data_IF_795078777826
#
_entry.id   IF_795078777826
#
_cell.length_a   1.000
_cell.length_b   1.000
_cell.length_c   1.000
_cell.angle_alpha   90.00
_cell.angle_beta   90.00
_cell.angle_gamma   90.00
#
_symmetry.space_group_name_H-M   'P 1'
#
loop_
_entity.id
_entity.type
_entity.pdbx_description
1 polymer ?
#
# COMPACT_ATOMS: atom_id res chain seq x y z
N UNK A 1 30.60 -12.24 68.03
CA UNK A 1 31.54 -12.69 66.85
C UNK A 1 30.36 -13.14 65.84
N UNK A 2 29.57 -13.92 66.55
CA UNK A 2 27.86 -14.98 65.15
C UNK A 2 27.52 -13.46 64.75
N UNK A 3 26.64 -12.52 65.63
CA UNK A 3 25.83 -11.76 65.15
C UNK A 3 26.83 -10.69 63.49
N UNK A 4 28.18 -10.42 63.82
CA UNK A 4 28.89 -9.94 62.63
C UNK A 4 28.95 -10.58 61.78
N UNK A 5 28.70 -12.39 62.07
CA UNK A 5 29.34 -13.17 60.82
C UNK A 5 27.57 -13.75 60.16
N UNK A 6 26.46 -13.38 60.62
CA UNK A 6 25.24 -13.49 60.37
C UNK A 6 24.86 -12.12 59.34
N UNK A 7 25.06 -11.31 59.77
CA UNK A 7 25.25 -9.63 59.47
C UNK A 7 25.72 -9.71 58.23
N UNK A 8 27.39 -10.33 58.02
CA UNK A 8 27.80 -10.59 56.42
C UNK A 8 27.24 -11.58 55.62
N UNK A 9 27.01 -12.32 55.73
CA UNK A 9 26.35 -13.30 55.24
C UNK A 9 24.87 -13.36 54.47
N UNK A 10 24.36 -11.88 55.36
CA UNK A 10 22.86 -11.80 54.86
C UNK A 10 22.97 -10.61 53.66
N UNK A 11 24.11 -9.55 53.74
CA UNK A 11 24.61 -8.59 52.61
C UNK A 11 24.84 -9.45 51.95
N UNK A 12 25.44 -10.83 52.02
CA UNK A 12 25.83 -11.20 50.72
C UNK A 12 24.92 -12.11 49.78
N UNK A 13 24.09 -12.25 50.45
CA UNK A 13 22.91 -12.97 49.76
C UNK A 13 21.88 -11.73 49.00
N UNK A 14 21.66 -10.85 50.00
CA UNK A 14 20.66 -9.91 49.09
C UNK A 14 22.26 -8.77 48.18
N UNK A 15 23.43 -9.06 48.34
CA UNK A 15 23.81 -8.06 47.12
C UNK A 15 23.89 -9.85 46.10
N UNK A 16 23.99 -11.24 45.97
CA UNK A 16 23.75 -11.84 45.09
C UNK A 16 22.55 -11.46 44.56
N UNK A 17 21.29 -11.65 44.94
CA UNK A 17 19.88 -11.67 45.01
C UNK A 17 19.55 -10.40 43.57
N UNK A 18 20.65 -9.36 44.18
CA UNK A 18 20.53 -8.28 43.35
C UNK A 18 20.79 -8.21 41.94
N UNK A 19 21.88 -8.88 41.92
CA UNK A 19 23.00 -9.47 40.55
C UNK A 19 22.12 -10.25 39.53
N UNK A 20 20.91 -11.35 40.06
CA UNK A 20 20.13 -12.05 39.35
C UNK A 20 18.92 -11.48 38.89
N UNK A 21 18.91 -9.80 39.44
CA UNK A 21 17.36 -9.49 38.88
C UNK A 21 17.67 -8.54 37.65
N UNK A 22 18.91 -8.36 36.89
CA UNK A 22 18.98 -8.03 35.55
C UNK A 22 18.62 -9.27 34.76
N UNK A 23 17.66 -9.61 34.67
CA UNK A 23 17.28 -11.10 33.25
C UNK A 23 17.08 -9.47 31.81
N UNK A 24 17.87 -9.95 31.31
CA UNK A 24 17.93 -9.65 29.86
C UNK A 24 17.03 -10.36 28.90
N UNK A 25 15.91 -10.30 28.65
CA UNK A 25 15.19 -11.23 27.95
C UNK A 25 14.95 -10.57 26.57
N UNK A 26 15.64 -10.96 25.40
CA UNK A 26 15.59 -10.43 24.20
C UNK A 26 14.31 -10.15 23.66
N UNK A 27 13.86 -10.63 23.91
CA UNK A 27 12.07 -11.47 23.95
C UNK A 27 11.11 -10.64 24.29
N UNK A 28 11.84 -10.04 25.56
CA UNK A 28 10.63 -9.51 25.92
C UNK A 28 10.45 -7.61 26.10
N UNK A 29 8.99 -7.46 25.56
CA UNK A 29 9.51 -6.13 25.52
C UNK A 29 10.01 -5.05 26.67
N UNK A 30 10.28 -5.36 28.34
CA UNK A 30 10.72 -4.69 29.09
C UNK A 30 9.80 -4.92 30.32
N UNK A 31 10.08 -3.85 31.03
CA UNK A 31 9.31 -3.01 32.48
C UNK A 31 9.12 -1.97 31.85
N UNK A 32 7.70 -1.42 32.20
CA UNK A 32 7.43 -0.03 31.69
C UNK A 32 7.12 0.68 33.35
N UNK A 33 7.64 1.68 33.59
CA UNK A 33 7.77 2.61 34.59
C UNK A 33 6.84 3.56 34.29
N UNK A 34 5.88 3.84 35.35
CA UNK A 34 4.63 4.67 35.30
C UNK A 34 4.02 4.71 33.88
N UNK A 35 3.70 4.04 33.15
CA UNK A 35 2.87 4.16 31.95
C UNK A 35 1.94 4.81 31.89
N UNK A 36 1.65 5.71 32.36
CA UNK A 36 0.60 6.72 32.26
C UNK A 36 0.54 7.17 31.10
N UNK A 37 -0.55 7.59 30.35
CA UNK A 37 -0.37 8.14 28.83
C UNK A 37 0.35 7.20 27.91
N UNK A 38 1.20 5.99 27.97
CA UNK A 38 1.76 5.20 26.91
C UNK A 38 0.93 4.44 25.93
N UNK A 39 -0.34 4.54 26.67
CA UNK A 39 -1.75 3.65 25.71
C UNK A 39 -2.29 4.97 25.30
N UNK A 40 -3.22 5.35 24.16
CA UNK A 40 -4.11 6.24 23.63
C UNK A 40 -5.37 5.65 24.33
N UNK A 41 -6.02 6.36 24.72
CA UNK A 41 -7.60 5.84 25.12
C UNK A 41 -8.55 5.55 24.03
N UNK A 42 -8.06 6.39 23.13
CA UNK A 42 -8.86 6.82 21.63
C UNK A 42 -8.64 5.32 20.98
N UNK A 43 -9.05 4.84 20.47
CA UNK A 43 -9.25 3.58 19.80
C UNK A 43 -8.42 3.59 18.68
N UNK A 44 -7.36 2.94 18.36
CA UNK A 44 -6.51 2.96 16.98
C UNK A 44 -6.80 2.14 16.09
N UNK A 45 -6.58 2.39 14.75
CA UNK A 45 -7.20 1.54 13.63
C UNK A 45 -6.52 0.13 13.38
N UNK A 46 -5.34 -0.19 14.10
CA UNK A 46 -4.29 -1.47 13.74
C UNK A 46 -4.13 -1.73 14.99
N UNK A 47 -4.49 -1.72 16.28
CA UNK A 47 -3.62 -2.13 17.93
C UNK A 47 -4.59 -3.60 18.27
N UNK A 48 -3.13 -3.56 19.08
CA UNK A 48 -3.56 -5.28 19.35
C UNK A 48 -3.47 -5.02 20.91
N UNK A 49 -3.45 -4.22 21.54
CA UNK A 49 -3.53 -3.96 23.15
C UNK A 49 -4.72 -3.58 23.85
N UNK A 50 -5.82 -3.18 22.76
CA UNK A 50 -7.13 -2.57 23.69
C UNK A 50 -7.10 -1.63 24.55
N UNK A 51 -7.96 -1.33 24.43
CA UNK A 51 -8.30 -0.19 25.89
C UNK A 51 -7.07 -0.59 26.57
N UNK A 52 -6.38 0.02 27.80
CA UNK A 52 -5.56 -0.17 28.88
C UNK A 52 -6.30 -0.68 30.10
N UNK A 53 -6.63 -1.74 31.11
CA UNK A 53 -7.01 -2.42 31.74
C UNK A 53 -7.07 -1.29 32.71
N UNK A 54 -6.54 -0.12 33.35
CA UNK A 54 -6.60 0.69 34.10
C UNK A 54 -7.76 1.11 34.32
N UNK A 55 -8.99 1.15 32.99
CA UNK A 55 -9.68 2.40 32.56
C UNK A 55 -10.96 0.99 32.18
N UNK A 56 -10.82 -0.50 31.84
CA UNK A 56 -11.64 -1.54 31.36
C UNK A 56 -11.03 -2.88 32.27
N UNK A 57 -12.54 -3.68 32.38
CA UNK A 57 -12.06 -5.20 33.14
C UNK A 57 -10.97 -5.46 32.42
N UNK A 58 -9.87 -6.19 32.52
CA UNK A 58 -8.79 -7.54 31.53
C UNK A 58 -9.92 -8.71 30.45
N UNK A 59 -10.82 -8.94 30.78
CA UNK A 59 -12.17 -9.21 30.29
C UNK A 59 -12.49 -8.47 28.65
N UNK A 60 -13.04 -7.61 29.57
CA UNK A 60 -12.97 -6.19 28.20
C UNK A 60 -11.95 -5.94 27.09
N UNK A 61 -11.39 -5.94 27.77
CA UNK A 61 -9.56 -5.41 26.82
C UNK A 61 -9.14 -6.44 26.28
N UNK A 62 -9.03 -7.75 26.50
CA UNK A 62 -8.65 -9.19 26.23
C UNK A 62 -9.68 -9.07 24.56
N UNK A 63 -10.97 -8.68 24.62
CA UNK A 63 -12.06 -9.26 23.79
C UNK A 63 -11.51 -8.16 22.67
N UNK A 64 -11.24 -6.80 23.15
CA UNK A 64 -11.57 -5.32 21.65
C UNK A 64 -9.99 -5.82 21.56
N UNK A 65 -8.71 -6.26 22.10
CA UNK A 65 -7.55 -6.99 21.50
C UNK A 65 -7.76 -8.11 20.12
N UNK A 66 -8.52 -8.76 20.48
CA UNK A 66 -8.97 -9.92 19.43
C UNK A 66 -9.95 -9.06 18.24
N UNK A 67 -10.61 -7.97 18.70
CA UNK A 67 -11.30 -7.59 17.73
C UNK A 67 -10.96 -6.67 17.01
N UNK A 68 -11.23 -6.91 15.30
CA UNK A 68 -10.64 -5.35 15.13
C UNK A 68 -11.35 -4.12 14.83
N UNK A 69 -10.21 -3.29 15.13
CA UNK A 69 -10.71 -1.66 14.98
C UNK A 69 -11.44 -1.30 13.96
N UNK A 70 -10.85 -1.24 12.99
CA UNK A 70 -10.73 -1.12 11.55
C UNK A 70 -12.14 -1.70 11.06
N UNK A 71 -13.57 -1.22 11.31
CA UNK A 71 -14.83 -1.91 10.67
C UNK A 71 -14.89 -1.59 8.68
N UNK A 72 -15.65 -2.36 8.50
CA UNK A 72 -16.20 -2.14 7.23
C UNK A 72 -17.14 -1.19 7.17
N UNK A 73 -16.65 -0.23 6.05
CA UNK A 73 -18.13 1.11 5.64
C UNK A 73 -19.13 0.19 5.28
N UNK A 74 -20.55 0.85 5.47
CA UNK A 74 -21.81 0.17 5.02
C UNK A 74 -21.79 -0.14 3.30
N UNK A 75 -22.29 -0.75 2.93
CA UNK A 75 -22.44 -0.94 1.50
C UNK A 75 -23.33 0.18 1.03
N UNK A 76 -22.95 0.57 0.04
CA UNK A 76 -23.36 2.42 -1.13
C UNK A 76 -22.29 3.31 -0.63
N UNK A 77 -21.99 3.30 0.67
CA UNK A 77 -21.29 4.70 1.18
C UNK A 77 -20.17 5.18 0.19
N UNK A 78 -20.81 6.20 -0.45
CA UNK A 78 -19.05 7.41 -0.92
C UNK A 78 -19.01 8.07 0.11
N UNK A 79 -17.35 8.48 -0.10
CA UNK A 79 -16.73 8.94 1.07
C UNK A 79 -16.62 10.16 0.08
N UNK A 80 -16.49 11.46 0.81
CA UNK A 80 -16.08 13.04 0.72
C UNK A 80 -14.72 13.21 0.13
N UNK A 81 -14.93 13.56 -0.98
CA UNK A 81 -12.87 13.86 -1.39
C UNK A 81 -12.98 15.11 -1.67
N UNK A 82 -14.07 16.11 -1.79
CA UNK A 82 -13.36 17.57 -1.63
C UNK A 82 -12.93 17.62 -3.05
N UNK A 83 -12.28 18.25 -3.25
CA UNK A 83 -11.69 18.67 -4.64
C UNK A 83 -11.14 17.44 -5.56
N UNK A 84 -10.75 16.38 -5.20
CA UNK A 84 -10.31 15.28 -6.01
C UNK A 84 -11.56 13.85 -6.03
N UNK A 85 -13.19 15.11 -5.98
CA UNK A 85 -14.29 14.22 -6.18
C UNK A 85 -14.26 13.15 -7.63
N UNK A 86 -13.36 13.42 -8.22
CA UNK A 86 -13.62 12.57 -9.64
C UNK A 86 -13.06 11.35 -9.16
N UNK A 87 -11.62 10.89 -8.55
CA UNK A 87 -10.93 9.95 -8.09
C UNK A 87 -11.68 9.39 -6.63
N UNK A 88 -12.97 9.54 -6.35
CA UNK A 88 -13.63 9.13 -5.27
C UNK A 88 -14.75 8.51 -5.91
N UNK A 89 -15.34 8.38 -6.20
CA UNK A 89 -16.95 7.44 -7.13
C UNK A 89 -16.46 6.40 -7.32
N UNK A 90 -17.21 5.15 -7.12
CA UNK A 90 -17.16 4.24 -7.24
C UNK A 90 -16.83 3.55 -8.98
N UNK A 91 -16.52 2.73 -9.03
CA UNK A 91 -15.94 2.21 -10.38
C UNK A 91 -17.29 1.69 -11.30
N UNK A 92 -17.39 2.14 -12.25
CA UNK A 92 -18.84 1.98 -12.95
C UNK A 92 -19.08 0.58 -13.59
N UNK A 93 -17.68 0.29 -14.04
CA UNK A 93 -17.81 -0.85 -15.08
C UNK A 93 -17.86 -2.64 -13.90
N UNK A 94 -18.62 -3.56 -14.27
CA UNK A 94 -18.66 -4.99 -14.19
C UNK A 94 -17.27 -5.62 -13.86
N UNK A 95 -16.53 -6.72 -13.40
CA UNK A 95 -15.67 -7.04 -13.17
C UNK A 95 -16.12 -8.51 -14.42
N UNK A 96 -16.64 -8.34 -15.68
CA UNK A 96 -16.97 -9.43 -16.46
C UNK A 96 -16.02 -8.67 -17.94
N UNK A 97 -15.76 -9.86 -18.71
CA UNK A 97 -15.28 -9.79 -19.89
C UNK A 97 -16.05 -8.28 -20.90
N UNK A 98 -17.36 -8.06 -20.57
CA UNK A 98 -17.94 -6.81 -21.43
C UNK A 98 -17.57 -5.70 -21.01
N UNK A 99 -17.48 -5.93 -19.40
CA UNK A 99 -17.14 -4.06 -18.41
C UNK A 99 -15.78 -4.25 -19.21
N UNK A 100 -14.92 -5.50 -19.19
CA UNK A 100 -13.42 -4.61 -19.70
C UNK A 100 -13.51 -4.26 -20.98
N UNK A 101 -14.39 -4.75 -21.79
CA UNK A 101 -13.84 -4.52 -23.40
C UNK A 101 -14.84 -2.49 -23.33
N UNK A 102 -15.76 -2.87 -22.57
CA UNK A 102 -16.24 -1.34 -22.85
C UNK A 102 -15.75 -0.45 -21.85
N UNK A 103 -14.81 -0.50 -21.25
CA UNK A 103 -13.61 0.11 -20.17
C UNK A 103 -13.02 0.68 -21.18
N UNK A 104 -12.14 -0.17 -21.84
CA UNK A 104 -11.19 0.19 -23.15
C UNK A 104 -11.93 1.28 -24.19
N UNK A 105 -13.33 0.90 -24.51
CA UNK A 105 -13.81 2.26 -25.32
C UNK A 105 -14.33 3.39 -24.44
N UNK A 106 -14.83 3.37 -23.78
CA UNK A 106 -15.60 4.70 -22.96
C UNK A 106 -14.88 5.42 -21.77
N UNK A 107 -13.98 4.32 -20.87
CA UNK A 107 -13.17 5.15 -19.72
C UNK A 107 -11.87 6.07 -20.18
N UNK A 108 -11.95 7.09 -20.31
CA UNK A 108 -10.70 8.11 -20.37
C UNK A 108 -10.47 8.68 -18.92
N UNK A 109 -9.08 8.75 -18.67
CA UNK A 109 -8.18 9.38 -17.79
C UNK A 109 -8.87 10.49 -17.39
N UNK A 110 -9.22 11.27 -16.21
CA UNK A 110 -9.94 12.90 -16.05
C UNK A 110 -8.85 13.71 -15.64
N UNK A 111 -7.53 12.83 -15.36
CA UNK A 111 -6.09 13.38 -14.83
C UNK A 111 -5.32 14.28 -16.11
N UNK A 112 -4.75 15.33 -16.24
CA UNK A 112 -4.12 16.20 -16.98
C UNK A 112 -2.80 15.02 -17.51
N UNK A 113 -2.47 15.36 -18.99
CA UNK A 113 -0.76 14.43 -18.81
C UNK A 113 -0.06 15.77 -18.45
N UNK A 114 0.87 15.82 -17.18
CA UNK A 114 1.69 16.49 -16.69
C UNK A 114 2.92 15.52 -17.05
N UNK A 115 4.16 16.47 -17.05
CA UNK A 115 5.39 16.14 -16.43
C UNK A 115 5.05 15.00 -14.96
N UNK A 116 4.62 16.19 -13.86
CA UNK A 116 4.62 15.93 -12.50
C UNK A 116 3.66 14.73 -11.94
N UNK A 117 2.78 14.97 -13.36
CA UNK A 117 1.79 13.52 -12.83
C UNK A 117 2.18 11.74 -13.25
N UNK A 118 3.27 12.20 -14.40
CA UNK A 118 4.17 11.26 -15.18
C UNK A 118 5.36 10.44 -14.15
N UNK A 119 5.69 11.75 -13.65
CA UNK A 119 6.96 11.45 -12.41
C UNK A 119 6.58 10.75 -11.55
N UNK A 120 5.18 10.86 -10.69
CA UNK A 120 4.26 10.60 -9.50
C UNK A 120 3.90 8.90 -10.15
N UNK A 121 3.39 8.94 -11.20
CA UNK A 121 3.65 7.50 -12.05
C UNK A 121 4.60 6.58 -12.03
N UNK A 122 6.01 7.38 -12.26
CA UNK A 122 6.79 6.42 -12.33
C UNK A 122 7.10 6.18 -10.71
N UNK A 123 7.19 6.86 -9.94
CA UNK A 123 7.41 6.37 -8.64
C UNK A 123 6.48 5.37 -8.09
N UNK A 124 5.24 5.53 -8.28
CA UNK A 124 4.00 4.34 -7.63
C UNK A 124 4.64 3.16 -8.62
N UNK A 125 4.79 3.09 -9.83
CA UNK A 125 5.27 2.24 -10.78
C UNK A 125 6.50 1.08 -9.95
N UNK A 126 7.33 2.07 -9.83
CA UNK A 126 8.55 1.58 -8.97
C UNK A 126 8.60 0.69 -7.97
N UNK A 127 7.50 1.12 -6.86
CA UNK A 127 7.09 0.60 -5.93
C UNK A 127 6.27 -0.76 -6.13
N UNK A 128 5.09 -0.43 -6.72
CA UNK A 128 4.37 -1.36 -7.07
C UNK A 128 4.21 -2.40 -7.99
N UNK A 129 4.78 -1.88 -9.31
CA UNK A 129 4.67 -2.99 -10.21
C UNK A 129 6.14 -3.45 -10.96
N UNK A 130 7.38 -3.24 -10.63
CA UNK A 130 8.92 -3.23 -11.13
C UNK A 130 8.92 -4.81 -10.92
N UNK A 131 8.74 -5.26 -9.84
CA UNK A 131 8.97 -6.68 -9.18
C UNK A 131 8.70 -7.72 -9.88
N UNK A 132 7.29 -7.62 -10.81
CA UNK A 132 6.95 -8.41 -11.73
C UNK A 132 6.63 -7.70 -13.21
N UNK A 133 7.00 -6.47 -13.89
CA UNK A 133 6.90 -6.47 -14.86
C UNK A 133 8.10 -5.47 -15.25
N UNK A 134 8.95 -5.75 -14.34
CA UNK A 134 10.76 -5.06 -14.84
C UNK A 134 11.30 -3.24 -14.59
N UNK A 135 11.48 -2.24 -14.61
CA UNK A 135 12.12 -1.15 -14.88
C UNK A 135 11.33 -0.74 -15.90
N UNK A 136 11.77 -1.15 -16.78
CA UNK A 136 11.65 -0.90 -18.23
C UNK A 136 9.85 -1.92 -19.09
N UNK A 137 9.64 -2.11 -18.26
CA UNK A 137 8.04 -2.76 -18.49
C UNK A 137 8.12 -3.70 -19.38
N UNK A 138 9.24 -4.58 -19.31
CA UNK A 138 9.41 -5.54 -20.70
C UNK A 138 8.87 -7.01 -19.72
N UNK A 139 8.34 -7.35 -18.51
CA UNK A 139 7.49 -8.34 -18.30
C UNK A 139 9.13 -9.11 -17.23
N UNK A 140 10.21 -8.26 -17.41
CA UNK A 140 11.30 -9.14 -16.52
C UNK A 140 11.99 -8.49 -15.58
N UNK A 141 10.51 -8.36 -14.59
CA UNK A 141 10.56 -8.07 -12.85
C UNK A 141 11.48 -9.69 -12.31
N UNK A 142 12.28 -9.42 -10.85
CA UNK A 142 12.73 -10.26 -10.42
C UNK A 142 11.50 -11.86 -10.19
N UNK A 143 10.00 -11.28 -9.71
CA UNK A 143 9.38 -12.34 -9.86
C UNK A 143 9.42 -13.52 -11.09
N UNK A 144 9.48 -12.50 -12.23
CA UNK A 144 9.61 -13.27 -13.50
C UNK A 144 10.51 -14.13 -13.95
N UNK A 145 11.98 -13.44 -13.70
CA UNK A 145 13.09 -13.90 -13.61
C UNK A 145 13.38 -15.25 -12.76
N UNK A 146 12.73 -15.08 -11.89
CA UNK A 146 13.07 -16.53 -11.04
C UNK A 146 12.22 -17.82 -10.87
N UNK A 147 11.14 -17.26 -12.27
CA UNK A 147 10.69 -18.23 -12.62
C UNK A 147 9.17 -18.42 -11.79
N UNK A 148 8.91 -17.96 -10.94
CA UNK A 148 7.02 -18.23 -10.05
C UNK A 148 6.13 -17.35 -11.19
N UNK A 149 5.98 -16.50 -11.84
CA UNK A 149 5.49 -16.00 -12.50
C UNK A 149 6.21 -15.97 -14.14
N UNK A 150 5.32 -16.63 -14.97
CA UNK A 150 5.84 -16.39 -16.39
C UNK A 150 4.84 -15.92 -17.43
N UNK A 151 5.13 -15.35 -18.78
CA UNK A 151 4.35 -14.40 -19.70
C UNK A 151 4.21 -13.75 -19.03
N UNK A 152 4.83 -12.57 -18.63
CA UNK A 152 3.99 -10.97 -18.25
C UNK A 152 4.41 -10.87 -19.63
N UNK A 153 3.46 -9.77 -20.50
CA UNK A 153 3.89 -9.12 -21.58
C UNK A 153 4.74 -8.07 -21.53
N UNK A 154 5.37 -7.77 -22.73
CA UNK A 154 6.47 -6.56 -22.47
C UNK A 154 5.59 -5.59 -23.25
N UNK A 155 5.63 -3.89 -22.59
CA UNK A 155 4.46 -3.25 -23.02
C UNK A 155 4.83 -2.30 -24.29
N UNK A 156 6.09 -2.33 -24.40
CA UNK A 156 6.17 -1.62 -25.91
C UNK A 156 6.05 -2.61 -26.62
N UNK A 157 5.80 -3.84 -26.45
CA UNK A 157 5.50 -4.55 -27.94
C UNK A 157 4.53 -5.57 -27.65
N UNK A 158 3.69 -6.54 -26.96
CA UNK A 158 2.84 -7.13 -26.50
C UNK A 158 1.00 -6.62 -26.29
N UNK A 159 1.98 -5.18 -25.31
CA UNK A 159 0.58 -3.98 -24.78
C UNK A 159 0.81 -2.64 -25.69
N UNK A 160 0.95 -2.74 -26.53
CA UNK A 160 1.53 -1.04 -27.34
C UNK A 160 0.54 -0.24 -27.13
N UNK A 161 -0.81 -1.05 -27.86
CA UNK A 161 -2.28 -0.15 -28.28
C UNK A 161 -3.10 -0.59 -27.14
N UNK A 162 -2.69 -0.95 -25.92
CA UNK A 162 -3.84 -1.50 -24.35
C UNK A 162 -4.12 0.30 -24.57
N UNK A 163 -5.83 0.14 -24.51
CA UNK A 163 -6.18 1.30 -24.11
C UNK A 163 -6.02 1.99 -22.57
N UNK A 164 -5.94 2.93 -22.59
CA UNK A 164 -6.36 3.25 -20.66
C UNK A 164 -7.12 2.83 -20.04
N UNK A 165 -8.44 2.85 -20.50
CA UNK A 165 -9.60 2.48 -19.71
C UNK A 165 -9.51 0.95 -19.43
N UNK A 166 -8.48 0.20 -20.27
CA UNK A 166 -8.66 -1.36 -20.06
C UNK A 166 -7.17 -1.73 -18.97
N UNK A 167 -6.42 -0.97 -19.09
CA UNK A 167 -4.68 -0.94 -17.58
C UNK A 167 -5.83 -0.50 -16.77
N UNK A 168 -6.55 0.70 -16.51
CA UNK A 168 -7.21 0.82 -15.14
C UNK A 168 -8.38 -0.09 -14.69
N UNK A 169 -9.27 -0.87 -15.63
CA UNK A 169 -9.59 -2.25 -14.92
C UNK A 169 -9.02 -3.38 -14.69
N UNK A 170 -7.75 -3.32 -15.25
CA UNK A 170 -6.81 -4.63 -15.13
C UNK A 170 -6.56 -4.01 -13.61
N UNK A 171 -6.00 -3.01 -12.92
CA UNK A 171 -5.57 -2.44 -12.04
C UNK A 171 -6.40 -2.50 -11.10
N UNK A 172 -7.84 -2.12 -11.08
CA UNK A 172 -9.12 -2.30 -10.42
C UNK A 172 -9.25 -3.49 -10.15
N UNK A 173 -9.58 -4.18 -10.51
CA UNK A 173 -9.92 -5.92 -10.81
C UNK A 173 -8.46 -7.53 -10.47
N UNK A 174 -7.53 -6.44 -11.43
CA UNK A 174 -6.69 -7.47 -11.82
C UNK A 174 -6.63 -8.64 -13.01
N UNK A 175 -6.12 -8.99 -13.31
CA UNK A 175 -6.58 -9.61 -14.98
C UNK A 175 -5.56 -10.97 -15.05
N UNK A 176 -5.58 -12.45 -15.15
CA UNK A 176 -4.98 -13.27 -15.11
C UNK A 176 -4.80 -13.93 -13.56
N UNK A 177 -3.26 -13.93 -13.41
CA UNK A 177 -2.44 -13.76 -12.57
C UNK A 177 -2.20 -12.49 -11.62
N UNK A 178 -2.57 -11.56 -12.20
CA UNK A 178 -1.93 -10.04 -11.72
C UNK A 178 -3.64 -10.13 -10.78
N UNK A 179 -3.22 -9.49 -9.40
CA UNK A 179 -4.52 -9.35 -8.68
C UNK A 179 -4.46 -7.75 -8.77
N UNK A 180 -5.70 -7.19 -7.82
CA UNK A 180 -6.05 -5.93 -7.43
C UNK A 180 -5.10 -5.10 -6.88
N UNK A 181 -4.81 -4.10 -7.11
CA UNK A 181 -4.27 -2.90 -7.02
C UNK A 181 -5.12 -1.60 -6.05
N UNK A 182 -6.56 -1.89 -6.37
CA UNK A 182 -7.31 -0.46 -6.18
C UNK A 182 -7.35 -0.65 -4.39
N UNK A 183 -6.70 -1.77 -3.61
CA UNK A 183 -6.73 -0.84 -2.00
C UNK A 183 -5.54 -0.62 -1.52
N UNK A 184 -4.05 -0.61 -2.59
CA UNK A 184 -2.97 -0.66 -2.38
C UNK A 184 -2.50 0.97 -2.70
N UNK A 185 -3.30 1.40 -3.91
CA UNK A 185 -3.33 2.69 -4.71
C UNK A 185 -4.42 3.62 -5.04
N UNK A 186 -4.32 5.14 -4.52
CA UNK A 186 -5.23 5.44 -4.85
C UNK A 186 -6.04 5.82 -6.24
N UNK A 187 -6.85 5.80 -6.57
CA UNK A 187 -7.42 6.12 -8.28
C UNK A 187 -6.69 6.99 -8.66
N UNK A 188 -6.56 8.65 -8.13
CA UNK A 188 -5.08 9.19 -8.80
C UNK A 188 -3.94 8.46 -9.11
N UNK A 189 -3.57 7.65 -8.11
CA UNK A 189 -2.67 7.03 -8.21
C UNK A 189 -2.35 6.15 -9.43
N UNK A 190 -3.66 5.14 -9.80
CA UNK A 190 -3.43 4.15 -10.95
C UNK A 190 -3.28 5.23 -12.30
N UNK A 191 -4.28 6.46 -12.04
CA UNK A 191 -4.08 6.81 -13.89
C UNK A 191 -2.77 7.18 -13.41
N UNK A 192 -2.10 8.18 -12.91
CA UNK A 192 -0.66 8.23 -12.60
C UNK A 192 0.40 7.07 -13.48
N UNK A 193 0.30 6.05 -12.58
CA UNK A 193 0.63 4.74 -12.99
C UNK A 193 0.33 4.83 -14.40
N UNK A 194 -0.70 4.36 -15.02
CA UNK A 194 -1.36 4.60 -16.24
C UNK A 194 -0.42 5.37 -17.59
N UNK A 195 -0.47 6.38 -17.01
CA UNK A 195 0.35 7.22 -18.13
C UNK A 195 1.70 7.21 -17.88
N UNK A 196 2.74 6.76 -16.49
CA UNK A 196 4.13 6.23 -16.85
C UNK A 196 3.72 4.85 -17.78
N UNK A 197 2.99 4.59 -17.75
CA UNK A 197 3.05 2.61 -18.63
C UNK A 197 2.85 3.22 -20.11
N UNK A 198 1.73 3.93 -20.20
CA UNK A 198 2.02 4.91 -21.59
C UNK A 198 3.29 5.48 -22.43
N UNK A 199 3.98 5.93 -21.26
CA UNK A 199 5.73 6.32 -21.27
C UNK A 199 6.35 4.92 -22.25
N UNK A 200 5.86 4.00 -21.41
CA UNK A 200 6.76 2.91 -21.55
C UNK A 200 6.35 2.21 -22.90
N UNK A 201 5.11 2.15 -23.06
CA UNK A 201 4.42 1.47 -24.31
C UNK A 201 4.97 1.99 -25.50
N UNK A 202 5.81 3.78 -25.21
CA UNK A 202 6.67 4.53 -26.31
C UNK A 202 7.98 4.56 -26.21
N UNK A 203 8.49 3.04 -25.91
CA UNK A 203 10.04 2.97 -25.45
C UNK A 203 10.54 4.06 -24.07
N UNK A 204 9.89 4.41 -22.94
CA UNK A 204 10.15 5.17 -22.18
C UNK A 204 10.41 6.94 -22.86
N UNK A 205 10.20 7.26 -23.99
CA UNK A 205 9.89 8.47 -24.64
C UNK A 205 8.81 9.40 -23.58
N UNK A 206 9.46 10.23 -23.16
CA UNK A 206 8.29 11.24 -22.59
C UNK A 206 7.64 12.18 -23.91
N UNK A 207 6.42 12.80 -23.37
CA UNK A 207 5.61 13.03 -24.54
C UNK A 207 6.19 14.59 -24.02
N UNK A 208 5.91 15.58 -24.96
CA UNK A 208 5.94 17.22 -25.22
C UNK A 208 5.06 17.98 -24.79
N UNK A 209 5.39 18.99 -23.87
CA UNK A 209 4.63 19.48 -22.97
C UNK A 209 4.34 20.84 -23.80
N UNK A 210 3.08 21.43 -23.34
CA UNK A 210 2.94 23.03 -23.76
C UNK A 210 3.25 23.83 -22.91
N UNK A 211 2.96 25.94 -22.88
CA UNK A 211 3.12 26.30 -22.04
C UNK A 211 2.91 26.15 -20.75
N UNK A 212 1.66 25.34 -20.70
CA UNK A 212 0.97 25.13 -19.51
C UNK A 212 1.49 23.74 -18.72
N UNK A 213 2.17 22.98 -19.46
CA UNK A 213 2.70 21.96 -18.92
C UNK A 213 2.39 20.44 -18.77
N UNK A 214 1.35 20.68 -19.95
CA UNK A 214 -0.09 19.99 -19.88
C UNK A 214 0.91 19.18 -21.24
N UNK A 215 0.78 17.88 -21.86
CA UNK A 215 1.19 17.05 -22.65
C UNK A 215 0.57 17.29 -24.04
N UNK A 216 1.01 17.80 -25.20
CA UNK A 216 0.50 17.98 -26.54
C UNK A 216 0.21 16.68 -26.91
N UNK A 217 -1.35 16.65 -27.44
CA UNK A 217 -1.66 15.48 -27.68
C UNK A 217 -1.19 16.05 -29.44
N UNK A 218 -0.30 14.67 -29.92
CA UNK A 218 0.49 14.91 -31.04
C UNK A 218 -0.23 13.31 -31.75
N UNK A 219 -1.85 14.51 -32.57
CA UNK A 219 -2.38 12.82 -33.80
C UNK A 219 -1.27 13.02 -34.29
N UNK A 220 -0.63 12.02 -34.54
CA UNK A 220 0.38 11.70 -35.15
C UNK A 220 -0.14 9.83 -35.94
N UNK A 221 -1.07 9.87 -36.73
CA UNK A 221 -1.34 8.56 -37.94
C UNK A 221 -2.30 7.20 -37.60
N UNK A 222 -3.01 7.39 -37.61
CA UNK A 222 -4.24 6.78 -38.65
C UNK A 222 -5.12 6.59 -38.79
N UNK A 223 -5.82 8.12 -39.18
CA UNK A 223 -7.30 7.95 -40.01
C UNK A 223 -7.43 7.39 -41.58
N UNK A 224 -6.95 6.42 -41.26
CA UNK A 224 -7.21 5.52 -42.97
C UNK A 224 -7.71 3.89 -42.96
#
# INVERSE_FOLDING_TARGET
MRHKITLYTATLIIAAAMFTSCTTDPNSPGVEYMPDMYRSPAVEAYVDYGEDPYYVTEEVASEQRRTMSARKPVAGSIAFKGDDKEFGLPYAYPNTPEGYELAGEELKSPLPTTASNIEAGAANFELMCTHCHGLEGKGDGAISRNGHIMGIPDFSIKLKDLPEGKMYHTLMYGKGLMGSHASQISQKGLWQIIQYVQVLQKGGQMPTFDSDGVAIVTENENND
#
